data_IF_592629330322
#
_entry.id   IF_592629330322
#
_cell.length_a   1.000
_cell.length_b   1.000
_cell.length_c   1.000
_cell.angle_alpha   90.00
_cell.angle_beta   90.00
_cell.angle_gamma   90.00
#
_symmetry.space_group_name_H-M   'P 1'
#
loop_
_entity.id
_entity.type
_entity.pdbx_description
1 polymer ?
#
# COMPACT_ATOMS: atom_id res chain seq x y z
N UNK A 1 13.93 -18.36 -19.72
CA UNK A 1 12.97 -19.81 -20.04
C UNK A 1 12.44 -19.69 -18.73
N UNK A 2 11.22 -19.84 -18.15
CA UNK A 2 10.20 -18.69 -18.53
C UNK A 2 10.01 -17.61 -17.45
N UNK A 3 9.71 -16.66 -18.27
CA UNK A 3 9.89 -15.10 -17.46
C UNK A 3 8.50 -14.87 -16.46
N UNK A 4 8.75 -14.70 -14.75
CA UNK A 4 8.22 -14.19 -13.82
C UNK A 4 7.45 -12.88 -13.81
N UNK A 5 7.54 -11.86 -14.47
CA UNK A 5 7.45 -10.87 -14.69
C UNK A 5 5.94 -10.47 -14.70
N UNK A 6 5.16 -11.32 -15.26
CA UNK A 6 3.75 -10.72 -15.63
C UNK A 6 2.27 -11.76 -14.58
N UNK A 7 2.41 -11.10 -12.68
CA UNK A 7 1.57 -11.49 -12.25
C UNK A 7 1.66 -9.68 -12.02
N UNK A 8 0.12 -9.37 -11.83
CA UNK A 8 -0.22 -8.17 -10.67
C UNK A 8 -0.46 -6.77 -12.14
N UNK A 9 -1.80 -6.13 -12.38
CA UNK A 9 -2.23 -5.75 -12.62
C UNK A 9 -2.16 -5.72 -14.78
N UNK A 10 -3.75 -6.11 -14.49
CA UNK A 10 -4.81 -5.60 -15.29
C UNK A 10 -5.97 -6.83 -15.38
N UNK A 11 -7.28 -5.71 -14.64
CA UNK A 11 -8.72 -6.83 -14.75
C UNK A 11 -9.24 -5.94 -15.96
N UNK A 12 -9.46 -6.94 -17.16
CA UNK A 12 -10.57 -6.46 -18.15
C UNK A 12 -11.88 -6.93 -17.73
N UNK A 13 -12.65 -6.91 -17.95
CA UNK A 13 -14.01 -7.32 -17.62
C UNK A 13 -14.29 -8.08 -19.02
N UNK A 14 -14.57 -9.87 -19.27
CA UNK A 14 -15.35 -10.20 -20.00
C UNK A 14 -16.20 -10.29 -19.52
N UNK A 15 -17.99 -10.00 -19.82
CA UNK A 15 -19.09 -10.20 -19.82
C UNK A 15 -19.66 -11.72 -20.46
N UNK A 16 -20.40 -12.84 -20.08
CA UNK A 16 -21.50 -13.37 -21.21
C UNK A 16 -22.89 -13.35 -20.05
N UNK A 17 -24.18 -12.78 -20.76
CA UNK A 17 -25.24 -13.37 -20.27
C UNK A 17 -25.80 -14.36 -20.49
N UNK A 18 -26.24 -15.10 -19.52
CA UNK A 18 -27.38 -15.87 -19.99
C UNK A 18 -28.37 -15.98 -19.05
N UNK A 19 -30.10 -16.17 -19.72
CA UNK A 19 -31.39 -15.73 -19.13
C UNK A 19 -32.34 -16.44 -19.24
N UNK A 20 -32.94 -16.29 -18.28
CA UNK A 20 -34.55 -17.23 -18.54
C UNK A 20 -34.93 -18.61 -17.52
N UNK A 21 -35.81 -18.75 -16.95
CA UNK A 21 -37.04 -17.86 -16.67
C UNK A 21 -37.72 -18.58 -15.42
N UNK A 22 -38.78 -17.90 -14.91
CA UNK A 22 -40.61 -18.80 -14.66
C UNK A 22 -40.45 -19.34 -13.27
N UNK A 23 -41.05 -19.65 -12.17
CA UNK A 23 -42.49 -19.26 -12.22
C UNK A 23 -43.08 -19.69 -10.91
N UNK A 24 -44.58 -18.76 -10.75
CA UNK A 24 -45.09 -18.43 -9.54
C UNK A 24 -45.50 -19.38 -8.49
N UNK A 25 -45.68 -18.70 -7.33
CA UNK A 25 -46.55 -19.69 -5.95
C UNK A 25 -47.26 -18.63 -4.79
N UNK A 26 -48.07 -18.53 -4.44
CA UNK A 26 -49.07 -17.56 -4.29
C UNK A 26 -48.93 -16.64 -2.59
N UNK A 27 -49.53 -15.51 -2.59
CA UNK A 27 -49.01 -14.51 -1.60
C UNK A 27 -49.80 -14.28 -0.21
N UNK A 28 -50.56 -15.46 0.34
CA UNK A 28 -51.71 -15.45 1.21
C UNK A 28 -51.20 -15.80 3.00
N UNK A 29 -50.66 -17.28 2.30
CA UNK A 29 -50.19 -18.40 3.38
C UNK A 29 -48.50 -18.08 4.05
N UNK A 30 -47.51 -16.83 3.64
CA UNK A 30 -46.26 -17.18 3.69
C UNK A 30 -46.39 -15.88 4.88
N UNK A 31 -47.38 -15.03 5.39
CA UNK A 31 -47.08 -13.92 6.48
C UNK A 31 -47.07 -14.23 7.94
N UNK A 32 -47.46 -15.70 7.92
CA UNK A 32 -47.90 -16.11 9.41
C UNK A 32 -47.55 -17.31 9.75
N UNK A 33 -46.26 -17.49 8.55
CA UNK A 33 -44.77 -18.16 9.04
C UNK A 33 -44.00 -17.04 9.27
N UNK A 34 -43.81 -15.71 8.45
CA UNK A 34 -42.93 -15.04 8.92
C UNK A 34 -42.12 -14.27 10.40
N UNK A 35 -43.55 -14.71 10.67
CA UNK A 35 -42.76 -14.22 12.29
C UNK A 35 -42.34 -15.44 13.41
N UNK A 36 -42.46 -16.41 13.11
CA UNK A 36 -41.91 -17.43 13.72
C UNK A 36 -40.38 -17.75 13.29
N UNK A 37 -40.03 -17.73 12.35
CA UNK A 37 -38.52 -17.79 12.11
C UNK A 37 -37.74 -16.91 12.34
N UNK A 38 -37.87 -16.31 13.54
CA UNK A 38 -36.69 -15.62 14.08
C UNK A 38 -35.57 -16.31 14.43
N UNK A 39 -35.10 -17.66 13.46
CA UNK A 39 -33.54 -18.48 13.72
C UNK A 39 -32.66 -17.67 13.56
N UNK A 40 -31.93 -17.29 14.96
CA UNK A 40 -31.09 -16.41 14.64
C UNK A 40 -29.61 -17.02 14.57
N UNK A 41 -30.22 -16.25 12.69
CA UNK A 41 -29.21 -16.12 11.75
C UNK A 41 -27.69 -15.86 12.61
N UNK A 42 -26.63 -16.71 12.85
CA UNK A 42 -25.20 -15.73 13.13
C UNK A 42 -24.72 -15.17 12.33
N UNK A 43 -24.82 -13.65 12.58
CA UNK A 43 -24.73 -12.81 11.67
C UNK A 43 -22.94 -12.78 11.70
N UNK A 44 -22.79 -12.78 9.73
CA UNK A 44 -21.72 -13.34 9.21
C UNK A 44 -20.82 -12.11 9.42
N UNK A 45 -19.59 -11.86 9.36
CA UNK A 45 -18.74 -10.59 9.08
C UNK A 45 -19.15 -9.20 7.84
N UNK A 46 -20.20 -9.81 6.77
CA UNK A 46 -20.69 -8.95 6.08
C UNK A 46 -21.82 -8.00 6.04
N UNK A 47 -22.67 -8.80 7.50
CA UNK A 47 -23.91 -8.05 7.84
C UNK A 47 -22.97 -6.82 8.77
N UNK A 48 -21.61 -6.78 9.42
CA UNK A 48 -20.86 -6.17 10.63
C UNK A 48 -20.64 -5.19 9.38
N UNK A 49 -19.54 -5.14 8.46
CA UNK A 49 -19.61 -3.97 7.38
C UNK A 49 -20.65 -3.59 6.88
N UNK A 50 -21.70 -3.90 6.16
CA UNK A 50 -23.01 -3.18 6.32
C UNK A 50 -23.16 -2.53 7.31
N UNK A 51 -23.67 -2.38 8.22
CA UNK A 51 -23.90 -2.40 9.30
C UNK A 51 -22.87 -0.79 9.76
N UNK A 52 -21.58 -1.54 9.71
CA UNK A 52 -20.68 -0.38 9.69
C UNK A 52 -20.82 0.86 8.62
N UNK A 53 -20.86 0.59 7.28
CA UNK A 53 -21.08 1.29 6.01
C UNK A 53 -22.22 2.33 6.08
N UNK A 54 -23.44 1.44 6.90
CA UNK A 54 -24.68 2.04 6.72
C UNK A 54 -24.73 3.28 7.47
N UNK A 55 -24.08 3.23 9.27
CA UNK A 55 -23.50 4.13 10.00
C UNK A 55 -22.33 5.19 9.57
N UNK A 56 -21.45 4.54 8.64
CA UNK A 56 -20.60 5.84 8.37
C UNK A 56 -21.14 6.76 7.19
N UNK A 57 -21.96 6.41 6.51
CA UNK A 57 -22.80 6.88 5.55
C UNK A 57 -24.01 7.80 6.23
N UNK A 58 -24.41 7.17 6.90
CA UNK A 58 -25.97 7.97 7.87
C UNK A 58 -26.78 7.72 6.86
N UNK A 59 -26.92 6.49 6.10
CA UNK A 59 -27.73 6.21 5.04
C UNK A 59 -27.72 4.11 5.19
N UNK A 60 -28.70 3.46 4.93
CA UNK A 60 -28.99 1.81 4.86
C UNK A 60 -27.93 1.93 3.53
N UNK A 61 -26.96 0.95 3.83
CA UNK A 61 -26.40 0.33 2.77
C UNK A 61 -27.01 -1.22 2.72
N UNK A 62 -26.77 -1.60 1.34
CA UNK A 62 -27.41 -3.25 1.38
C UNK A 62 -26.54 -3.67 -0.05
N UNK A 63 -25.56 -4.43 0.05
CA UNK A 63 -24.64 -5.26 -0.79
C UNK A 63 -25.84 -5.99 -1.82
N UNK A 64 -25.87 -5.69 -2.84
CA UNK A 64 -26.43 -6.27 -4.02
C UNK A 64 -25.48 -7.24 -4.38
N UNK A 65 -24.28 -6.89 -5.23
CA UNK A 65 -23.40 -7.51 -5.84
C UNK A 65 -21.91 -7.42 -4.82
N UNK A 66 -21.14 -8.35 -4.66
CA UNK A 66 -19.48 -8.62 -4.05
C UNK A 66 -18.83 -9.34 -5.14
N UNK A 67 -18.14 -8.69 -5.40
CA UNK A 67 -17.02 -9.19 -6.21
C UNK A 67 -15.71 -9.52 -5.68
N UNK A 68 -14.46 -10.30 -5.79
CA UNK A 68 -13.80 -10.89 -4.95
C UNK A 68 -12.69 -9.86 -6.32
N UNK A 69 -11.73 -8.64 -6.29
CA UNK A 69 -10.95 -8.48 -6.87
C UNK A 69 -9.10 -8.84 -6.14
N UNK A 70 -8.62 -8.74 -7.38
CA UNK A 70 -7.21 -9.22 -8.12
C UNK A 70 -6.31 -8.54 -7.85
N UNK A 71 -5.08 -8.65 -7.14
CA UNK A 71 -4.21 -7.37 -6.51
C UNK A 71 -3.68 -7.27 -5.06
N UNK A 72 -4.22 -8.17 -4.29
CA UNK A 72 -3.89 -8.21 -2.79
C UNK A 72 -3.20 -9.53 -2.63
N UNK A 73 -1.69 -9.49 -2.49
CA UNK A 73 -0.62 -10.43 -1.60
C UNK A 73 -1.66 -10.82 -0.07
N UNK A 74 -1.37 -9.75 0.47
CA UNK A 74 -1.36 -9.70 2.24
C UNK A 74 -2.86 -10.07 2.13
N UNK A 75 -4.24 -9.30 2.13
CA UNK A 75 -5.75 -9.08 2.60
C UNK A 75 -6.20 -9.83 0.76
N UNK A 76 -7.96 -9.94 1.82
CA UNK A 76 -8.44 -10.13 0.83
C UNK A 76 -9.42 -9.47 -0.24
N UNK A 77 -9.01 -8.52 -0.94
CA UNK A 77 -9.99 -7.01 -1.64
C UNK A 77 -11.24 -7.88 -1.93
N UNK A 78 -12.45 -6.72 -1.61
CA UNK A 78 -13.80 -6.97 -2.74
C UNK A 78 -14.28 -5.89 -3.02
N UNK A 79 -14.29 -5.71 -4.24
CA UNK A 79 -15.62 -4.42 -4.94
C UNK A 79 -17.10 -4.81 -3.93
N UNK A 80 -17.56 -4.17 -3.44
CA UNK A 80 -19.22 -4.27 -2.97
C UNK A 80 -19.88 -2.87 -3.61
N UNK A 81 -20.93 -2.89 -4.05
CA UNK A 81 -22.06 -2.12 -4.36
C UNK A 81 -23.65 -2.21 -3.59
N UNK A 82 -24.06 -1.46 -3.76
CA UNK A 82 -25.50 -1.45 -3.70
C UNK A 82 -26.49 -1.19 -4.99
N UNK A 83 -25.97 -1.22 -6.20
CA UNK A 83 -26.66 -0.44 -7.88
C UNK A 83 -26.26 0.85 -7.58
N UNK A 84 -25.97 1.49 -6.59
CA UNK A 84 -25.88 3.00 -6.94
C UNK A 84 -24.02 3.49 -6.57
N UNK A 85 -23.84 2.75 -5.17
CA UNK A 85 -22.79 3.45 -5.11
C UNK A 85 -21.81 2.05 -4.52
N UNK A 86 -20.16 2.32 -4.53
CA UNK A 86 -19.28 1.01 -4.95
C UNK A 86 -18.29 2.01 -3.61
N UNK A 87 -18.05 0.47 -2.90
CA UNK A 87 -16.99 0.60 -1.97
C UNK A 87 -16.05 -0.54 -2.05
N UNK A 88 -14.48 -0.20 -2.09
CA UNK A 88 -13.56 -1.27 -1.88
C UNK A 88 -13.42 -1.63 -0.33
N UNK A 89 -13.59 -3.02 -0.18
CA UNK A 89 -13.39 -3.83 1.17
C UNK A 89 -11.96 -4.57 1.54
N UNK A 90 -11.07 -4.20 2.09
CA UNK A 90 -10.14 -4.92 2.38
C UNK A 90 -10.53 -5.86 3.34
N UNK A 91 -10.04 -7.46 3.31
CA UNK A 91 -10.83 -8.02 4.64
C UNK A 91 -9.25 -9.12 5.27
N UNK A 92 -8.85 -8.48 6.77
CA UNK A 92 -7.73 -9.41 7.24
C UNK A 92 -8.33 -10.32 8.56
N UNK A 93 -7.67 -11.07 9.03
CA UNK A 93 -7.48 -11.29 10.40
C UNK A 93 -8.00 -10.21 11.06
N UNK A 94 -8.60 -10.78 12.54
CA UNK A 94 -9.26 -9.58 13.67
C UNK A 94 -7.89 -8.90 14.15
N UNK A 95 -6.86 -9.77 14.13
CA UNK A 95 -5.33 -9.27 14.87
C UNK A 95 -5.10 -7.96 13.86
N UNK A 96 -5.07 -7.78 12.63
CA UNK A 96 -4.32 -7.29 11.83
C UNK A 96 -5.81 -5.74 11.90
N UNK A 97 -6.57 -5.49 13.02
CA UNK A 97 -7.02 -4.28 12.83
C UNK A 97 -5.97 -3.04 12.86
N UNK A 98 -4.83 -3.32 13.38
CA UNK A 98 -3.96 -2.15 14.02
C UNK A 98 -3.42 -1.51 12.93
N UNK A 99 -3.28 -2.34 11.71
CA UNK A 99 -2.68 -2.43 10.68
C UNK A 99 -3.42 -1.78 9.11
N UNK A 100 -4.88 -1.60 9.80
CA UNK A 100 -6.31 -0.64 8.94
C UNK A 100 -6.22 0.48 9.06
N UNK A 101 -6.06 0.54 10.79
CA UNK A 101 -6.43 1.92 11.35
C UNK A 101 -4.87 2.25 11.07
N UNK A 102 -3.42 2.18 11.32
CA UNK A 102 -2.54 2.96 10.46
C UNK A 102 -2.46 3.00 9.21
N UNK A 103 -2.99 2.38 7.96
CA UNK A 103 -3.35 2.91 6.94
C UNK A 103 -4.47 3.67 7.03
N UNK A 104 -5.33 3.72 7.35
CA UNK A 104 -6.18 5.04 7.35
C UNK A 104 -5.77 6.03 7.93
N UNK A 105 -5.20 6.07 8.79
CA UNK A 105 -4.06 7.64 9.17
C UNK A 105 -3.40 8.11 8.04
N UNK A 106 -3.00 6.90 7.27
CA UNK A 106 -1.59 7.18 6.33
C UNK A 106 -2.47 7.66 5.47
N UNK A 107 -3.53 7.37 5.22
CA UNK A 107 -4.37 7.71 3.45
C UNK A 107 -5.16 9.25 4.28
N UNK A 108 -5.71 9.61 5.48
CA UNK A 108 -5.89 10.89 5.85
C UNK A 108 -4.65 11.80 6.31
N UNK A 109 -3.21 11.49 6.11
CA UNK A 109 -1.97 12.26 6.15
C UNK A 109 -1.99 12.67 4.27
N UNK A 110 -1.69 11.13 4.12
CA UNK A 110 -1.33 11.91 1.98
C UNK A 110 -2.78 12.58 1.55
N UNK A 111 -4.11 12.52 1.92
CA UNK A 111 -5.29 13.74 0.96
C UNK A 111 -4.90 14.98 2.06
N UNK A 112 -4.52 14.84 3.29
CA UNK A 112 -4.35 16.88 4.10
C UNK A 112 -3.36 17.13 3.18
N UNK A 113 -2.15 16.09 2.75
CA UNK A 113 -1.06 16.96 2.20
C UNK A 113 -1.16 17.35 0.61
N UNK A 114 -1.46 17.27 -0.34
CA UNK A 114 -1.76 17.65 -1.70
C UNK A 114 -3.34 17.60 -1.92
N UNK A 115 -3.95 18.79 -2.13
CA UNK A 115 -5.40 18.56 -3.25
C UNK A 115 -5.09 18.26 -4.65
N UNK A 116 -4.05 17.94 -5.51
CA UNK A 116 -3.62 17.68 -6.41
C UNK A 116 -3.52 16.37 -6.63
N UNK A 117 -3.76 15.44 -6.02
CA UNK A 117 -3.61 14.04 -5.64
C UNK A 117 -4.97 13.52 -5.36
N UNK A 118 -5.18 12.09 -5.66
CA UNK A 118 -6.20 11.56 -5.18
C UNK A 118 -5.82 10.55 -4.77
N UNK A 119 -6.86 10.23 -3.28
CA UNK A 119 -6.60 9.56 -2.39
C UNK A 119 -7.71 8.96 -1.91
N UNK A 120 -8.20 7.72 -2.08
CA UNK A 120 -9.59 7.31 -1.97
C UNK A 120 -9.91 7.62 -0.67
N UNK A 121 -10.59 7.73 -0.33
CA UNK A 121 -11.99 8.52 0.90
C UNK A 121 -11.97 7.17 2.10
N UNK A 122 -11.69 7.03 3.32
CA UNK A 122 -11.63 6.05 4.30
C UNK A 122 -13.70 6.23 4.67
N UNK A 123 -14.14 5.18 4.81
CA UNK A 123 -15.42 4.92 4.81
C UNK A 123 -15.66 4.52 6.29
N UNK A 124 -14.80 3.49 7.06
CA UNK A 124 -14.92 2.85 8.28
C UNK A 124 -13.87 1.70 7.90
N UNK A 125 -13.46 1.48 9.61
CA UNK A 125 -12.74 0.66 9.73
C UNK A 125 -13.27 -0.13 11.12
N UNK A 126 -12.67 -1.74 10.97
CA UNK A 126 -13.29 -2.13 12.54
C UNK A 126 -13.02 -3.50 12.49
N UNK A 127 -13.94 -4.31 13.44
CA UNK A 127 -13.54 -5.69 13.57
C UNK A 127 -14.34 -6.50 14.31
N UNK A 128 -15.09 -7.50 13.92
CA UNK A 128 -16.09 -8.44 14.34
C UNK A 128 -15.65 -9.92 14.03
N UNK A 129 -16.15 -11.00 15.44
CA UNK A 129 -15.33 -12.10 14.96
C UNK A 129 -13.99 -12.55 14.66
N UNK A 130 -13.39 -13.09 14.23
CA UNK A 130 -12.06 -13.25 13.86
C UNK A 130 -12.06 -12.78 12.63
N UNK A 131 -12.36 -11.43 12.16
CA UNK A 131 -11.63 -10.33 10.88
C UNK A 131 -12.06 -8.91 11.66
N UNK A 132 -11.21 -8.64 10.84
CA UNK A 132 -10.70 -7.18 10.65
C UNK A 132 -11.45 -6.28 9.20
N UNK A 133 -11.48 -5.40 9.01
CA UNK A 133 -11.80 -4.83 7.65
C UNK A 133 -11.25 -3.21 7.90
N UNK A 134 -11.03 -3.14 6.73
CA UNK A 134 -10.81 -1.16 6.12
C UNK A 134 -11.72 -1.20 4.80
N UNK A 135 -12.64 -0.24 4.78
CA UNK A 135 -13.58 0.34 3.96
C UNK A 135 -13.12 1.50 3.18
N UNK A 136 -12.89 1.56 1.72
CA UNK A 136 -12.63 2.93 1.35
C UNK A 136 -13.71 3.08 -0.10
N UNK A 137 -13.45 3.91 -0.45
CA UNK A 137 -14.43 4.63 -1.73
C UNK A 137 -13.55 3.71 -2.54
N UNK A 138 -15.11 3.27 -3.72
CA UNK A 138 -14.31 2.69 -4.78
C UNK A 138 -13.68 3.39 -5.87
N UNK A 139 -12.44 3.60 -6.46
CA UNK A 139 -12.57 4.56 -7.30
C UNK A 139 -12.08 3.57 -8.74
N UNK A 140 -12.36 3.85 -9.70
CA UNK A 140 -12.38 3.19 -11.40
C UNK A 140 -10.57 3.58 -11.67
N UNK A 141 -9.91 2.78 -11.83
CA UNK A 141 -8.10 3.39 -11.35
C UNK A 141 -7.82 3.32 -13.32
N UNK A 142 -7.51 3.67 -13.93
CA UNK A 142 -6.96 3.67 -15.08
C UNK A 142 -5.09 3.82 -15.09
N UNK A 143 -4.60 3.22 -16.53
CA UNK A 143 -2.89 2.95 -16.13
C UNK A 143 -2.56 4.17 -16.49
N UNK A 144 -1.30 4.48 -15.40
CA UNK A 144 -0.54 5.74 -15.84
C UNK A 144 0.00 5.82 -17.68
N UNK A 145 0.05 7.70 -17.94
CA UNK A 145 0.15 7.84 -19.32
C UNK A 145 1.22 8.88 -18.98
N UNK A 146 2.05 9.39 -19.82
CA UNK A 146 3.29 10.16 -19.73
C UNK A 146 2.92 11.58 -19.48
N UNK A 147 1.61 12.27 -19.44
CA UNK A 147 0.89 13.30 -19.04
C UNK A 147 0.89 13.17 -17.83
N UNK A 148 0.15 12.06 -17.15
CA UNK A 148 -0.75 12.00 -15.39
C UNK A 148 0.72 11.87 -14.85
N UNK A 149 1.98 11.07 -15.24
CA UNK A 149 2.72 10.74 -14.77
C UNK A 149 3.64 12.47 -13.89
N UNK A 150 3.54 13.32 -15.21
CA UNK A 150 4.10 14.72 -14.88
C UNK A 150 3.48 14.99 -14.02
N UNK A 151 2.26 15.24 -14.17
CA UNK A 151 1.44 15.82 -13.14
C UNK A 151 1.59 15.05 -11.67
N UNK A 152 1.63 13.85 -11.53
CA UNK A 152 2.17 13.13 -10.32
C UNK A 152 3.62 13.51 -9.88
N UNK A 153 4.33 13.60 -10.59
CA UNK A 153 5.81 14.21 -10.12
C UNK A 153 5.75 15.34 -9.61
N UNK A 154 5.15 16.67 -10.05
CA UNK A 154 4.40 17.95 -9.32
C UNK A 154 3.62 17.67 -7.81
N UNK A 155 2.51 16.48 -8.25
CA UNK A 155 1.66 16.62 -6.73
C UNK A 155 2.65 15.68 -5.83
N UNK A 156 3.68 15.10 -6.12
CA UNK A 156 4.41 14.62 -4.95
C UNK A 156 5.16 15.12 -4.41
N UNK A 157 5.70 16.25 -5.05
CA UNK A 157 6.48 17.58 -4.27
C UNK A 157 5.79 17.85 -3.31
N UNK A 158 4.63 18.11 -3.59
CA UNK A 158 3.54 18.91 -3.17
C UNK A 158 3.32 18.10 -1.89
N UNK A 159 3.48 16.45 -1.68
CA UNK A 159 3.83 16.26 -0.58
C UNK A 159 4.43 15.94 0.09
N UNK A 160 5.71 15.51 -0.61
CA UNK A 160 6.93 15.65 0.01
C UNK A 160 7.65 16.65 0.46
N UNK A 161 6.75 18.22 0.14
CA UNK A 161 7.17 19.25 1.28
C UNK A 161 6.55 19.30 2.54
N UNK A 162 5.71 18.43 3.13
CA UNK A 162 5.14 18.56 4.02
C UNK A 162 6.09 17.75 4.87
N UNK A 163 6.57 18.21 6.20
CA UNK A 163 7.99 18.26 6.64
C UNK A 163 6.92 18.00 8.27
N UNK A 164 7.75 16.64 8.85
CA UNK A 164 7.40 16.29 9.92
C UNK A 164 8.92 16.98 11.07
N UNK A 165 8.74 17.07 11.93
CA UNK A 165 9.73 17.48 13.12
C UNK A 165 10.78 16.39 13.21
N UNK A 166 10.89 15.28 12.87
CA UNK A 166 11.56 13.94 13.24
C UNK A 166 11.38 12.86 11.75
N UNK A 167 12.70 12.20 11.74
CA UNK A 167 12.56 10.97 10.75
C UNK A 167 11.46 10.04 11.68
N UNK A 168 10.71 9.22 10.72
CA UNK A 168 9.54 8.51 11.89
C UNK A 168 7.95 8.43 12.12
N UNK A 169 7.59 8.54 12.85
CA UNK A 169 6.35 9.03 12.80
C UNK A 169 5.45 8.37 14.12
N UNK A 170 4.34 9.16 14.09
CA UNK A 170 3.36 9.06 15.48
C UNK A 170 3.02 7.35 15.85
N UNK A 171 3.16 6.84 14.73
CA UNK A 171 3.03 4.77 15.27
C UNK A 171 3.74 4.19 13.95
N UNK A 172 3.94 3.02 14.30
CA UNK A 172 4.47 2.07 13.37
C UNK A 172 3.33 1.47 12.67
N UNK A 173 3.67 1.38 11.25
CA UNK A 173 2.21 0.32 10.51
C UNK A 173 2.88 -0.49 9.68
N UNK A 174 2.35 -0.22 8.22
CA UNK A 174 2.76 -2.51 7.70
C UNK A 174 2.89 -1.44 6.17
N UNK A 175 4.10 -2.84 5.97
CA UNK A 175 4.63 -2.67 4.66
C UNK A 175 4.59 -3.92 3.99
N UNK A 176 3.54 -4.44 3.22
CA UNK A 176 2.89 -5.46 3.45
C UNK A 176 2.27 -6.20 4.80
N UNK A 177 3.02 -6.87 4.63
CA UNK A 177 2.72 -7.98 6.27
C UNK A 177 3.39 -7.53 6.83
N UNK A 178 4.41 -6.91 7.15
CA UNK A 178 5.71 -6.90 7.69
C UNK A 178 5.35 -5.21 8.71
N UNK A 179 5.81 -5.53 10.14
CA UNK A 179 5.36 -4.37 10.65
C UNK A 179 6.79 -2.95 10.57
N UNK A 180 6.43 -1.99 9.86
CA UNK A 180 7.39 -0.85 9.78
C UNK A 180 7.52 -0.34 11.22
N UNK A 181 8.58 -0.03 11.68
CA UNK A 181 8.71 0.15 13.22
C UNK A 181 8.96 1.60 12.87
N UNK A 182 8.39 3.17 13.40
CA UNK A 182 8.53 4.34 12.92
C UNK A 182 8.81 4.99 14.44
N UNK A 183 9.86 4.87 15.48
CA UNK A 183 10.27 5.24 16.47
C UNK A 183 11.24 6.60 16.12
N UNK A 184 11.19 8.38 16.27
CA UNK A 184 11.51 8.96 15.76
C UNK A 184 12.80 9.47 16.35
N UNK A 185 13.59 9.76 15.17
CA UNK A 185 15.07 9.84 15.41
C UNK A 185 15.44 11.09 14.68
N UNK A 186 16.14 12.32 15.27
CA UNK A 186 16.73 13.19 14.29
C UNK A 186 18.26 12.95 13.37
N UNK A 187 18.65 11.48 13.33
CA UNK A 187 19.63 11.45 12.42
C UNK A 187 19.12 10.57 11.28
N UNK A 188 19.04 10.88 9.84
CA UNK A 188 18.81 9.67 9.03
C UNK A 188 19.55 8.96 8.65
N UNK A 189 20.84 8.72 8.75
CA UNK A 189 21.18 7.38 8.68
C UNK A 189 21.58 6.51 9.95
N UNK A 190 20.88 7.20 11.33
CA UNK A 190 20.49 6.43 12.47
C UNK A 190 18.68 6.06 11.77
N UNK A 191 18.15 6.31 11.37
CA UNK A 191 16.60 6.07 11.42
C UNK A 191 17.26 4.62 10.51
N UNK A 192 17.30 5.14 9.28
CA UNK A 192 17.35 4.14 7.92
C UNK A 192 17.86 2.67 8.30
N UNK A 193 19.75 2.91 8.51
CA UNK A 193 19.84 1.94 9.29
C UNK A 193 19.07 1.16 10.15
N UNK A 194 19.18 1.34 11.56
CA UNK A 194 17.90 1.04 12.31
C UNK A 194 16.90 0.45 12.26
N UNK A 195 15.85 1.40 11.97
CA UNK A 195 14.21 1.61 11.85
C UNK A 195 14.03 1.04 10.22
N UNK A 196 15.40 0.76 9.30
CA UNK A 196 14.44 0.23 7.98
C UNK A 196 15.72 -1.08 7.93
N UNK A 197 17.08 -0.90 7.81
CA UNK A 197 17.52 -1.96 7.01
C UNK A 197 18.19 -3.32 8.33
N UNK A 198 17.96 -3.04 9.92
CA UNK A 198 18.67 -3.94 10.69
C UNK A 198 16.97 -4.84 10.80
N UNK A 199 16.05 -3.97 11.09
CA UNK A 199 14.95 -4.87 11.09
C UNK A 199 14.60 -5.90 10.40
N UNK A 200 14.71 -5.36 9.04
CA UNK A 200 14.26 -6.26 7.90
C UNK A 200 15.39 -7.65 7.55
N UNK A 201 16.59 -7.40 8.34
CA UNK A 201 17.41 -8.41 7.86
C UNK A 201 17.62 -9.03 9.60
N UNK A 202 17.01 -8.71 10.44
CA UNK A 202 16.57 -9.38 11.61
C UNK A 202 15.79 -10.32 11.11
N UNK A 203 14.52 -9.70 10.58
CA UNK A 203 13.04 -10.83 10.33
C UNK A 203 14.11 -11.64 8.98
N UNK A 204 15.06 -11.67 8.39
CA UNK A 204 15.33 -12.51 7.53
C UNK A 204 16.02 -13.40 8.13
N UNK A 205 16.92 -13.14 9.55
CA UNK A 205 17.53 -14.28 10.33
C UNK A 205 16.02 -15.03 11.39
N UNK A 206 14.99 -14.40 11.16
CA UNK A 206 13.90 -15.33 12.12
C UNK A 206 13.03 -15.98 11.32
N UNK A 207 12.94 -15.57 9.60
CA UNK A 207 12.27 -16.61 8.89
C UNK A 207 13.73 -17.48 8.09
N UNK A 208 14.59 -17.29 8.80
CA UNK A 208 15.66 -18.65 8.26
C UNK A 208 15.89 -18.47 6.85
N UNK A 209 16.45 -17.05 6.57
CA UNK A 209 16.88 -16.71 4.93
C UNK A 209 18.58 -17.12 4.93
N UNK A 210 18.77 -17.21 3.47
CA UNK A 210 20.56 -17.63 3.58
C UNK A 210 21.55 -16.75 4.40
N UNK A 211 22.27 -17.47 4.98
CA UNK A 211 23.35 -16.70 5.52
C UNK A 211 24.67 -15.88 4.92
N UNK A 212 24.34 -16.32 3.74
CA UNK A 212 25.30 -15.87 2.93
C UNK A 212 24.59 -14.12 2.84
N UNK A 213 23.32 -13.95 2.74
CA UNK A 213 22.44 -12.72 2.73
C UNK A 213 22.80 -12.24 4.06
N UNK A 214 22.41 -12.89 5.39
CA UNK A 214 23.03 -12.44 6.59
C UNK A 214 23.97 -11.81 6.79
N UNK A 215 25.27 -12.21 6.02
CA UNK A 215 26.66 -11.67 6.50
C UNK A 215 26.75 -10.64 5.73
N UNK A 216 26.57 -10.87 4.39
CA UNK A 216 26.29 -9.48 3.80
C UNK A 216 25.47 -8.06 3.94
N UNK A 217 24.04 -8.61 4.88
CA UNK A 217 24.00 -7.60 5.36
C UNK A 217 24.41 -6.45 6.61
N UNK A 218 24.93 -7.58 7.29
CA UNK A 218 25.67 -7.00 8.02
C UNK A 218 26.86 -5.63 7.65
N UNK A 219 27.49 -6.23 6.65
CA UNK A 219 28.54 -5.34 6.09
C UNK A 219 27.87 -4.34 5.30
N UNK A 220 26.30 -4.17 5.25
CA UNK A 220 25.64 -3.41 4.24
C UNK A 220 25.35 -1.91 5.43
N UNK A 221 25.03 -3.26 6.64
CA UNK A 221 24.69 -1.74 7.74
C UNK A 221 25.94 -1.00 8.14
N UNK A 222 27.26 -1.28 8.09
CA UNK A 222 28.24 -0.58 8.35
C UNK A 222 28.33 0.25 7.12
N UNK A 223 28.45 -0.08 6.13
CA UNK A 223 28.42 0.35 4.82
C UNK A 223 27.39 1.38 4.83
N UNK A 224 26.10 1.82 5.34
CA UNK A 224 25.07 2.37 5.49
C UNK A 224 25.71 3.58 6.37
N UNK A 225 26.04 3.76 6.86
CA UNK A 225 26.48 5.05 7.84
C UNK A 225 27.41 5.85 7.10
N UNK A 226 28.73 5.67 6.64
CA UNK A 226 29.53 5.97 5.08
C UNK A 226 28.85 6.70 4.20
N UNK A 227 27.76 5.75 3.64
CA UNK A 227 27.25 6.11 2.65
C UNK A 227 25.93 7.15 2.66
N UNK A 228 25.65 7.64 4.13
CA UNK A 228 24.42 8.80 4.54
C UNK A 228 25.31 9.85 5.34
N UNK A 229 26.69 9.75 5.25
CA UNK A 229 27.69 10.38 6.09
C UNK A 229 27.38 12.24 5.64
N UNK A 230 26.58 12.93 6.58
CA UNK A 230 26.38 14.43 6.05
C UNK A 230 25.32 14.41 5.26
N UNK A 231 24.59 13.35 5.14
CA UNK A 231 23.30 13.49 4.10
C UNK A 231 22.42 13.32 5.43
N UNK A 232 21.79 14.72 5.33
CA UNK A 232 20.73 15.04 6.87
C UNK A 232 19.43 15.74 5.46
N UNK A 233 19.01 15.33 4.98
CA UNK A 233 17.28 15.47 4.07
C UNK A 233 16.26 16.32 5.32
N UNK A 234 15.36 17.21 4.51
CA UNK A 234 14.41 17.23 5.19
C UNK A 234 13.46 16.41 5.82
N UNK A 235 12.83 15.81 6.80
CA UNK A 235 12.24 14.33 6.90
C UNK A 235 10.65 15.32 6.20
N UNK A 236 10.98 14.04 5.15
CA UNK A 236 9.68 14.87 3.62
C UNK A 236 8.42 13.64 4.26
N UNK A 237 7.36 14.31 4.41
CA UNK A 237 6.04 13.02 4.27
C UNK A 237 6.00 12.02 3.05
N UNK A 238 6.39 10.65 3.25
CA UNK A 238 6.42 9.54 2.21
C UNK A 238 5.03 9.01 1.85
N UNK A 239 4.49 8.43 0.93
CA UNK A 239 3.90 7.40 0.39
C UNK A 239 4.35 6.20 1.19
N UNK A 240 5.77 5.85 1.44
CA UNK A 240 6.46 4.92 1.98
C UNK A 240 6.29 3.57 1.11
N UNK A 241 5.24 3.33 0.44
CA UNK A 241 5.36 2.29 -0.42
C UNK A 241 4.82 2.50 -1.92
N UNK A 242 5.50 3.74 -2.84
CA UNK A 242 5.33 4.29 -3.86
C UNK A 242 5.77 3.23 -5.17
N UNK A 243 5.31 2.36 -5.68
CA UNK A 243 5.89 1.39 -6.91
C UNK A 243 4.90 1.30 -7.96
N UNK A 244 4.69 0.93 -9.03
CA UNK A 244 4.07 0.85 -10.27
C UNK A 244 2.39 0.13 -9.89
N UNK A 245 2.62 -0.28 -9.35
CA UNK A 245 1.26 -1.21 -8.16
C UNK A 245 0.23 -0.31 -7.07
N UNK A 246 0.95 1.10 -7.03
CA UNK A 246 0.10 1.70 -5.88
C UNK A 246 0.00 2.95 -6.70
N UNK A 247 0.04 3.14 -7.64
CA UNK A 247 -0.61 4.31 -8.23
C UNK A 247 -1.13 4.54 -9.35
N UNK A 248 -1.81 5.26 -9.98
CA UNK A 248 -2.52 5.07 -10.97
C UNK A 248 -3.37 6.48 -11.28
N UNK A 249 -4.27 6.47 -12.72
CA UNK A 249 -5.20 7.36 -13.22
C UNK A 249 -6.55 7.60 -12.69
N UNK A 250 -7.44 8.37 -11.92
CA UNK A 250 -8.59 8.45 -12.22
C UNK A 250 -9.11 8.87 -13.16
N UNK A 251 -10.74 8.70 -13.19
CA UNK A 251 -11.12 9.11 -14.25
C UNK A 251 -11.54 10.76 -15.42
N UNK A 252 -10.92 11.40 -14.05
CA UNK A 252 -10.56 12.85 -14.50
C UNK A 252 -9.16 13.15 -15.04
N UNK A 253 -8.38 11.68 -15.12
CA UNK A 253 -6.74 12.23 -15.43
C UNK A 253 -6.26 12.52 -13.81
N UNK A 254 -6.65 12.54 -12.43
CA UNK A 254 -5.62 13.17 -11.53
C UNK A 254 -5.06 11.87 -10.97
N UNK A 255 -3.94 11.83 -10.60
CA UNK A 255 -3.02 10.63 -10.03
C UNK A 255 -4.18 10.25 -8.74
N UNK A 256 -3.82 9.15 -8.52
CA UNK A 256 -4.57 8.48 -7.37
C UNK A 256 -3.12 7.27 -6.37
N UNK A 257 -2.86 7.70 -5.24
CA UNK A 257 -1.77 6.98 -4.54
C UNK A 257 -2.76 6.31 -3.59
N UNK A 258 -2.21 4.76 -3.63
CA UNK A 258 -3.54 3.76 -2.38
C UNK A 258 -2.10 3.33 -1.87
N UNK A 259 -2.46 2.63 -1.15
CA UNK A 259 -1.69 1.32 0.11
C UNK A 259 -0.82 1.94 -0.02
N UNK A 260 -0.59 2.89 1.50
CA UNK A 260 0.17 3.90 1.65
C UNK A 260 1.29 2.70 3.30
N UNK A 261 2.37 3.20 3.19
CA UNK A 261 3.15 2.86 4.51
C UNK A 261 3.75 4.27 4.81
N UNK A 262 3.71 5.32 5.39
CA UNK A 262 3.55 6.49 5.90
C UNK A 262 4.74 6.33 6.21
N UNK A 263 5.44 7.69 6.41
CA UNK A 263 6.85 8.26 7.60
C UNK A 263 7.48 9.33 6.65
N UNK A 264 7.94 9.82 7.80
CA UNK A 264 8.39 11.28 7.56
C UNK A 264 10.13 10.70 7.06
N UNK A 265 10.56 10.95 5.83
CA UNK A 265 12.01 10.13 5.48
C UNK A 265 12.33 11.06 4.84
N UNK A 266 13.71 10.20 3.90
CA UNK A 266 14.25 10.81 2.93
C UNK A 266 13.17 10.78 1.58
N UNK A 267 12.78 12.18 1.36
CA UNK A 267 11.87 11.91 -0.25
C UNK A 267 12.67 10.92 -1.16
N UNK A 268 13.65 11.11 -1.44
CA UNK A 268 14.56 10.03 -2.00
C UNK A 268 13.66 8.55 -2.33
N UNK A 269 13.45 8.33 -0.81
CA UNK A 269 13.26 6.76 -0.69
C UNK A 269 12.11 6.46 -1.65
N UNK A 270 10.91 7.51 -1.79
CA UNK A 270 9.90 7.13 -2.81
C UNK A 270 10.01 7.14 -4.16
N UNK A 271 11.62 8.11 -4.59
CA UNK A 271 11.78 8.14 -5.68
C UNK A 271 12.47 7.09 -6.00
N UNK A 272 13.17 6.25 -5.31
CA UNK A 272 14.15 5.13 -5.34
C UNK A 272 12.95 3.87 -5.99
N UNK A 273 11.82 4.39 -4.85
CA UNK A 273 11.09 2.45 -5.25
C UNK A 273 9.93 2.82 -6.52
N UNK A 274 9.71 4.33 -7.06
CA UNK A 274 9.05 4.45 -8.11
C UNK A 274 9.92 4.00 -9.66
N UNK A 275 11.22 3.43 -9.55
CA UNK A 275 12.24 2.83 -10.20
C UNK A 275 12.20 1.33 -10.07
N UNK A 276 11.71 0.86 -8.39
CA UNK A 276 11.52 -0.63 -8.54
C UNK A 276 10.36 -1.04 -9.00
N UNK A 277 10.29 -2.36 -9.53
CA UNK A 277 9.13 -3.28 -9.96
C UNK A 277 8.19 -2.02 -10.70
N UNK A 278 8.00 -2.29 -12.40
CA UNK A 278 7.17 -1.74 -13.15
C UNK A 278 7.75 -1.02 -13.52
N UNK A 279 8.34 0.20 -13.13
CA UNK A 279 9.19 1.19 -13.41
C UNK A 279 7.59 2.69 -13.31
N UNK A 280 7.78 3.93 -13.71
CA UNK A 280 7.27 4.72 -13.94
C UNK A 280 7.70 5.48 -15.25
N UNK A 281 6.70 6.36 -16.06
CA UNK A 281 7.33 6.56 -16.87
C UNK A 281 8.33 8.58 -17.00
N UNK A 282 9.83 8.75 -17.58
CA UNK A 282 10.72 9.32 -17.21
C UNK A 282 10.02 10.74 -16.76
N UNK A 283 8.82 11.03 -17.65
CA UNK A 283 7.68 12.32 -17.53
C UNK A 283 7.65 12.44 -15.53
N UNK A 284 7.73 11.65 -14.87
CA UNK A 284 7.62 11.96 -13.70
C UNK A 284 8.78 12.29 -12.61
N UNK A 285 9.87 11.75 -13.14
CA UNK A 285 10.96 11.92 -12.66
C UNK A 285 11.28 13.44 -12.52
N UNK A 286 11.26 13.82 -13.73
CA UNK A 286 11.73 15.52 -15.17
C UNK A 286 10.75 16.21 -14.32
N UNK A 287 9.51 16.20 -13.89
CA UNK A 287 8.69 17.45 -13.25
C UNK A 287 8.84 17.40 -11.62
N UNK A 288 8.91 15.72 -11.28
CA UNK A 288 9.43 16.37 -9.95
C UNK A 288 10.63 16.35 -9.81
N UNK A 289 11.72 16.70 -10.66
CA UNK A 289 12.83 17.08 -10.41
C UNK A 289 12.70 18.73 -10.08
N UNK A 290 12.08 19.24 -11.85
CA UNK A 290 11.94 20.64 -12.17
C UNK A 290 11.18 21.42 -10.97
N UNK A 291 10.54 20.61 -9.91
CA UNK A 291 9.72 21.21 -9.36
C UNK A 291 10.36 21.24 -7.88
N UNK A 292 11.21 20.16 -7.47
CA UNK A 292 12.14 19.78 -6.50
C UNK A 292 13.40 19.24 -6.79
N UNK A 293 14.29 19.69 -7.16
CA UNK A 293 16.09 19.16 -7.47
C UNK A 293 16.18 18.26 -6.66
N UNK A 294 16.68 17.24 -7.37
CA UNK A 294 16.94 15.87 -6.51
C UNK A 294 18.68 16.31 -6.46
N UNK A 295 18.87 16.13 -5.09
CA UNK A 295 19.87 15.98 -4.47
C UNK A 295 21.06 14.85 -5.12
N UNK A 296 22.24 15.81 -5.29
CA UNK A 296 23.36 14.82 -6.05
C UNK A 296 23.89 13.71 -5.01
N UNK A 297 24.38 12.72 -5.96
CA UNK A 297 24.20 11.59 -4.88
C UNK A 297 22.91 10.07 -5.24
N UNK A 298 22.05 10.81 -5.67
CA UNK A 298 21.04 9.90 -5.47
C UNK A 298 21.40 8.71 -6.24
N UNK A 299 21.69 8.66 -7.31
CA UNK A 299 21.37 7.01 -8.07
C UNK A 299 22.59 6.54 -6.84
N UNK A 300 23.49 6.48 -6.27
CA UNK A 300 24.55 5.90 -5.39
C UNK A 300 23.13 5.79 -4.19
N UNK A 301 22.89 6.56 -3.67
CA UNK A 301 21.80 6.35 -2.34
C UNK A 301 20.38 5.42 -2.83
N UNK A 302 20.11 5.45 -3.98
CA UNK A 302 18.81 4.76 -4.42
C UNK A 302 18.75 3.15 -4.57
N UNK A 303 19.93 2.65 -4.65
CA UNK A 303 20.35 1.24 -4.39
C UNK A 303 20.05 0.74 -2.93
N UNK A 304 21.05 1.74 -2.17
CA UNK A 304 20.67 1.74 -0.79
C UNK A 304 18.56 1.93 0.27
N UNK A 305 18.46 2.79 -0.64
CA UNK A 305 16.77 2.56 -0.65
C UNK A 305 16.02 1.61 -1.03
N UNK A 306 16.55 1.00 -2.16
CA UNK A 306 16.00 0.17 -2.92
C UNK A 306 15.69 -1.18 -2.04
N UNK A 307 17.01 -1.35 -1.38
CA UNK A 307 17.54 -2.66 -0.52
C UNK A 307 16.50 -2.85 0.63
N UNK A 308 15.72 -2.02 1.13
CA UNK A 308 14.69 -2.03 2.61
C UNK A 308 13.67 -3.12 1.60
N UNK A 309 13.09 -2.31 0.60
CA UNK A 309 12.06 -3.25 -0.09
C UNK A 309 11.99 -4.30 -0.61
N UNK A 310 13.52 -4.40 -0.72
CA UNK A 310 13.62 -5.98 -1.83
C UNK A 310 13.77 -6.86 -0.49
N UNK A 311 14.76 -6.42 0.57
CA UNK A 311 14.63 -6.98 2.08
C UNK A 311 12.90 -7.75 2.69
N UNK A 312 12.25 -6.91 2.17
CA UNK A 312 10.99 -7.04 2.60
C UNK A 312 10.54 -8.56 2.29
N UNK A 313 10.59 -7.46 0.43
CA UNK A 313 9.83 -8.89 -0.41
C UNK A 313 10.64 -10.34 -0.10
N UNK A 314 11.58 -9.89 0.01
CA UNK A 314 12.93 -11.10 0.38
C UNK A 314 12.19 -12.40 1.96
N UNK A 315 11.74 -11.55 2.62
CA UNK A 315 10.80 -11.62 3.79
C UNK A 315 9.92 -12.33 3.62
N UNK A 316 8.92 -11.68 2.92
CA UNK A 316 7.65 -12.27 2.69
C UNK A 316 7.31 -13.54 1.85
N UNK A 317 8.33 -13.63 0.32
CA UNK A 317 8.43 -14.21 -0.86
C UNK A 317 9.18 -14.81 -0.95
N UNK A 318 10.08 -14.87 -0.19
CA UNK A 318 11.95 -15.81 -0.42
C UNK A 318 12.03 -15.68 -1.98
N UNK A 319 12.90 -16.99 -2.21
CA UNK A 319 12.76 -17.10 -3.88
C UNK A 319 13.90 -16.42 -4.68
N UNK A 320 13.39 -16.01 -5.86
CA UNK A 320 13.89 -14.50 -6.77
C UNK A 320 14.42 -13.14 -5.74
N UNK A 321 13.25 -13.04 -5.08
CA UNK A 321 13.73 -11.38 -3.95
C UNK A 321 15.20 -11.78 -2.82
N UNK A 322 14.90 -12.87 -2.42
CA UNK A 322 16.58 -12.82 -2.13
C UNK A 322 17.74 -13.33 -2.83
N UNK A 323 17.78 -13.44 -4.41
CA UNK A 323 18.82 -12.97 -5.04
C UNK A 323 18.78 -11.73 -5.66
N UNK A 324 17.81 -10.75 -5.02
CA UNK A 324 17.83 -9.44 -6.31
C UNK A 324 18.35 -8.66 -5.08
N UNK A 325 17.74 -8.93 -3.36
CA UNK A 325 18.63 -8.59 -2.45
C UNK A 325 19.79 -8.48 -2.31
N UNK A 326 20.82 -9.83 -2.52
CA UNK A 326 22.14 -9.73 -2.87
C UNK A 326 22.83 -9.40 -3.60
N UNK A 327 22.47 -8.77 -5.02
CA UNK A 327 22.67 -8.56 -6.15
C UNK A 327 22.90 -6.54 -5.83
N UNK A 328 21.88 -6.37 -5.13
CA UNK A 328 21.75 -5.13 -4.53
C UNK A 328 22.83 -4.32 -3.43
N UNK A 329 23.33 -5.40 -2.42
CA UNK A 329 23.74 -5.57 -1.71
C UNK A 329 25.40 -5.70 -2.61
N UNK A 330 25.87 -6.32 -2.71
CA UNK A 330 26.84 -6.59 -4.05
C UNK A 330 27.10 -5.10 -4.47
N UNK A 331 26.50 -4.39 -4.94
CA UNK A 331 26.27 -3.19 -5.73
C UNK A 331 26.81 -2.35 -4.62
N UNK A 332 25.82 -2.38 -3.62
CA UNK A 332 26.47 -1.14 -2.17
C UNK A 332 27.48 -1.34 -1.89
N UNK A 333 28.18 -2.95 -1.52
CA UNK A 333 29.29 -2.76 -0.82
C UNK A 333 30.54 -2.28 -1.97
N UNK A 334 30.44 -2.73 -3.10
CA UNK A 334 31.37 -1.78 -4.30
C UNK A 334 31.40 0.00 -4.42
N UNK A 335 30.45 0.59 -4.43
CA UNK A 335 29.96 2.09 -4.30
C UNK A 335 30.59 2.78 -2.62
N UNK A 336 31.25 1.72 -1.96
CA UNK A 336 31.87 2.02 -0.30
C UNK A 336 33.29 1.91 -0.28
#
# INVERSE_FOLDING_TARGET
MPDLWYCFCFAILVCHPHRLAGDGGTQVEAKERLMFITQTRQRNVWSFIVDAISEAVGEPFVIRQRMKVSGGSICSTFKVDDGTTAYLVKLHRAEALWAFEAERAGLDLLRAASGALRVPEVVCTGSAQDRSWLVLEFITLRPVTDESAARLGVALAEVHRKLGPHYGWDRDNAIGSSRQVNTPDDRWASFFREQRLARQLKMAEENRLDIALLRKGELVLEACDRMLEGHQPKPSLLHGDLWSGNLAVDGEGRAVLFDPAVYYGDRECDLAMTRLFGGVPDSFLRAYHDTWPIDHGFEQRLHLYNLYHLLNHANMFGGGYVRQAEKAMDRILMSV
#
